data_IF_923487970977
#
_entry.id   IF_923487970977
#
_cell.length_a   1.000
_cell.length_b   1.000
_cell.length_c   1.000
_cell.angle_alpha   90.00
_cell.angle_beta   90.00
_cell.angle_gamma   90.00
#
_symmetry.space_group_name_H-M   'P 1'
#
loop_
_entity.id
_entity.type
_entity.pdbx_description
1 polymer ?
#
# COMPACT_ATOMS: atom_id res chain seq x y z
N UNK A 1 -43.51 -2.74 -14.24
CA UNK A 1 -43.04 -4.00 -13.63
C UNK A 1 -41.76 -4.26 -13.56
N UNK A 2 -41.00 -3.45 -12.48
CA UNK A 2 -40.90 -4.12 -10.97
C UNK A 2 -39.59 -4.99 -10.83
N UNK A 3 -38.05 -3.80 -10.69
CA UNK A 3 -36.73 -4.38 -10.12
C UNK A 3 -36.54 -3.68 -8.93
N UNK A 4 -37.75 -3.37 -8.15
CA UNK A 4 -37.47 -2.84 -6.79
C UNK A 4 -38.66 -3.98 -5.44
N UNK A 5 -37.48 -5.07 -6.27
CA UNK A 5 -38.10 -6.06 -5.00
C UNK A 5 -36.50 -7.18 -4.46
N UNK A 6 -35.71 -6.66 -4.06
CA UNK A 6 -35.06 -7.44 -3.17
C UNK A 6 -33.58 -6.77 -2.77
N UNK A 7 -34.36 -5.79 -2.31
CA UNK A 7 -33.49 -5.31 -0.67
C UNK A 7 -33.96 -5.28 0.47
N UNK A 8 -33.58 -6.44 0.85
CA UNK A 8 -34.00 -6.38 2.44
C UNK A 8 -33.20 -5.40 3.24
N UNK A 9 -34.07 -4.63 3.29
CA UNK A 9 -33.78 -3.52 4.69
C UNK A 9 -33.07 -3.79 5.98
N UNK A 10 -32.99 -5.12 6.36
CA UNK A 10 -32.83 -5.70 7.59
C UNK A 10 -30.89 -6.16 7.36
N UNK A 11 -30.63 -6.09 6.59
CA UNK A 11 -28.87 -6.73 6.64
C UNK A 11 -28.33 -5.56 6.46
N UNK A 12 -28.61 -4.83 6.35
CA UNK A 12 -27.39 -3.16 6.10
C UNK A 12 -27.09 -2.73 7.58
N UNK A 13 -28.32 -2.67 8.49
CA UNK A 13 -27.90 -1.90 9.59
C UNK A 13 -27.25 -2.88 10.65
N UNK A 14 -26.70 -4.07 10.59
CA UNK A 14 -26.01 -5.09 11.47
C UNK A 14 -24.70 -4.95 11.17
N UNK A 15 -24.34 -4.92 9.62
CA UNK A 15 -22.84 -5.06 9.05
C UNK A 15 -22.36 -3.29 9.76
N UNK A 16 -23.18 -2.23 8.91
CA UNK A 16 -22.74 -0.99 9.44
C UNK A 16 -22.15 -0.68 10.74
N UNK A 17 -22.95 -1.24 11.87
CA UNK A 17 -23.09 -1.32 13.63
C UNK A 17 -21.32 -1.96 13.99
N UNK A 18 -20.77 -3.29 13.26
CA UNK A 18 -19.82 -3.80 13.65
C UNK A 18 -18.47 -3.16 12.83
N UNK A 19 -18.33 -2.58 11.42
CA UNK A 19 -17.59 -2.41 10.87
C UNK A 19 -16.84 -0.92 10.77
N UNK A 20 -17.73 -0.04 11.67
CA UNK A 20 -17.52 1.25 12.39
C UNK A 20 -15.95 1.12 13.27
N UNK A 21 -16.42 0.15 14.62
CA UNK A 21 -15.76 -0.14 15.19
C UNK A 21 -14.68 -0.50 14.98
N UNK A 22 -14.60 -2.10 14.10
CA UNK A 22 -13.58 -2.35 13.48
C UNK A 22 -12.62 -1.55 13.30
N UNK A 23 -13.23 -0.07 12.31
CA UNK A 23 -12.30 0.49 11.43
C UNK A 23 -11.30 0.95 12.54
N UNK A 24 -12.36 2.05 13.31
CA UNK A 24 -11.53 2.22 14.28
C UNK A 24 -10.38 1.90 15.45
N UNK A 25 -10.55 0.33 15.44
CA UNK A 25 -9.45 -0.16 16.39
C UNK A 25 -8.26 -0.34 15.63
N UNK A 26 -8.44 -0.59 14.26
CA UNK A 26 -7.30 -1.27 12.95
C UNK A 26 -6.44 0.03 12.88
N UNK A 27 -6.97 1.00 12.86
CA UNK A 27 -6.61 2.68 12.47
C UNK A 27 -5.38 2.89 13.59
N UNK A 28 -6.08 2.75 15.22
CA UNK A 28 -4.81 2.42 16.06
C UNK A 28 -3.83 1.54 15.91
N UNK A 29 -4.03 0.43 15.88
CA UNK A 29 -2.98 -0.44 15.79
C UNK A 29 -1.79 -0.43 14.43
N UNK A 30 -2.74 0.16 13.14
CA UNK A 30 -1.91 0.58 12.40
C UNK A 30 -1.12 1.65 12.45
N UNK A 31 -1.84 2.78 13.01
CA UNK A 31 -0.95 3.98 13.76
C UNK A 31 0.18 3.60 14.72
N UNK A 32 0.03 2.94 15.53
CA UNK A 32 1.12 1.95 16.26
C UNK A 32 2.50 1.42 15.61
N UNK A 33 1.57 0.32 14.06
CA UNK A 33 2.77 0.17 13.34
C UNK A 33 3.68 0.84 12.67
N UNK A 34 2.81 2.15 12.10
CA UNK A 34 3.78 3.04 11.27
C UNK A 34 4.37 4.32 12.44
N UNK A 35 4.13 3.81 13.72
CA UNK A 35 5.32 4.60 14.70
C UNK A 35 6.41 3.97 14.93
N UNK A 36 6.55 2.24 14.71
CA UNK A 36 7.23 1.41 14.98
C UNK A 36 8.24 1.38 13.92
N UNK A 37 7.90 1.87 12.62
CA UNK A 37 8.78 1.96 11.04
C UNK A 37 9.82 3.14 11.57
N UNK A 38 9.56 3.91 12.23
CA UNK A 38 10.05 5.44 12.59
C UNK A 38 11.05 5.30 13.60
N UNK A 39 11.23 3.92 14.31
CA UNK A 39 11.72 3.37 15.98
C UNK A 39 13.52 3.74 15.11
N UNK A 40 14.14 3.83 16.37
CA UNK A 40 15.65 3.85 16.34
C UNK A 40 15.79 1.91 16.24
N UNK A 41 15.02 1.34 16.88
CA UNK A 41 15.25 -0.24 16.90
C UNK A 41 15.06 -0.86 15.70
N UNK A 42 16.16 -1.27 15.07
CA UNK A 42 15.87 -1.85 13.64
C UNK A 42 14.95 -3.40 13.65
N UNK A 43 14.93 -4.00 15.34
CA UNK A 43 13.96 -4.94 15.20
C UNK A 43 12.32 -4.81 14.76
N UNK A 44 12.05 -3.02 16.13
CA UNK A 44 10.88 -3.09 15.88
C UNK A 44 10.67 -2.42 14.03
N UNK A 45 11.25 -1.52 13.88
CA UNK A 45 11.09 -1.43 12.25
C UNK A 45 10.63 -2.35 11.67
N UNK A 46 11.35 -3.59 11.34
CA UNK A 46 11.72 -4.40 10.40
C UNK A 46 10.22 -5.47 10.54
N UNK A 47 9.66 -6.09 12.19
CA UNK A 47 8.68 -6.30 12.40
C UNK A 47 7.28 -5.20 12.04
N UNK A 48 7.52 -4.14 12.29
CA UNK A 48 6.28 -2.73 11.81
C UNK A 48 5.96 -2.67 10.27
N UNK A 49 7.63 -2.94 9.16
CA UNK A 49 7.23 -2.96 8.34
C UNK A 49 6.52 -4.27 7.85
N UNK A 50 7.14 -5.77 8.39
CA UNK A 50 6.37 -6.84 7.89
C UNK A 50 4.66 -6.96 8.36
N UNK A 51 4.38 -6.36 9.17
CA UNK A 51 3.14 -6.45 9.41
C UNK A 51 2.15 -5.14 8.57
N UNK A 52 2.11 -4.06 8.52
CA UNK A 52 1.85 -3.48 7.42
C UNK A 52 1.90 -3.76 6.08
N UNK A 53 3.08 -4.27 5.63
CA UNK A 53 3.21 -5.35 3.96
C UNK A 53 2.09 -6.53 4.08
N UNK A 54 2.53 -7.47 5.16
CA UNK A 54 1.14 -8.46 5.47
C UNK A 54 -0.67 -7.98 5.36
N UNK A 55 -0.86 -6.91 6.33
CA UNK A 55 -1.89 -6.24 5.89
C UNK A 55 -2.32 -5.60 4.56
N UNK A 56 -1.43 -5.11 3.92
CA UNK A 56 -1.50 -4.37 2.57
C UNK A 56 -1.70 -5.82 1.70
N UNK A 57 -0.96 -6.89 1.97
CA UNK A 57 -1.28 -8.07 1.14
C UNK A 57 -2.88 -8.77 1.37
N UNK A 58 -3.06 -8.96 2.65
CA UNK A 58 -4.41 -8.97 3.12
C UNK A 58 -5.85 -8.40 2.35
N UNK A 59 -5.73 -7.17 2.65
CA UNK A 59 -6.35 -5.91 1.39
C UNK A 59 -6.50 -5.85 0.28
N UNK A 60 -5.56 -6.49 -0.52
CA UNK A 60 -5.60 -7.19 -1.92
C UNK A 60 -6.35 -8.52 -2.07
N UNK A 61 -6.32 -9.62 -1.39
CA UNK A 61 -6.72 -10.96 -0.81
C UNK A 61 -8.18 -10.55 -1.08
N UNK A 62 -8.76 -9.43 -0.50
CA UNK A 62 -10.30 -8.66 0.35
C UNK A 62 -10.67 -8.88 -1.41
N UNK A 63 -9.69 -8.28 -2.48
CA UNK A 63 -9.85 -7.90 -3.91
C UNK A 63 -11.22 -9.39 -4.56
N UNK A 64 -10.63 -10.54 -4.12
CA UNK A 64 -11.28 -11.36 -4.76
C UNK A 64 -12.78 -12.12 -4.77
N UNK A 65 -12.88 -11.88 -3.05
CA UNK A 65 -14.59 -11.89 -2.75
C UNK A 65 -15.69 -11.12 -2.84
N UNK A 66 -16.29 -11.83 -3.47
CA UNK A 66 -17.97 -11.38 -3.89
C UNK A 66 -18.85 -10.83 -2.99
N UNK A 67 -19.79 -10.26 -3.19
CA UNK A 67 -21.08 -10.05 -2.12
C UNK A 67 -20.60 -8.46 -1.20
N UNK A 68 -22.13 -8.04 -1.03
CA UNK A 68 -22.43 -6.54 -0.23
C UNK A 68 -20.84 -6.83 1.35
N UNK A 69 -21.61 -7.61 2.12
CA UNK A 69 -20.31 -7.54 3.43
C UNK A 69 -18.83 -7.77 3.34
N UNK A 70 -18.53 -8.30 2.19
CA UNK A 70 -16.93 -8.41 1.42
C UNK A 70 -16.37 -7.38 0.96
N UNK A 71 -17.20 -6.28 0.42
CA UNK A 71 -17.58 -4.60 -0.54
C UNK A 71 -17.19 -3.96 0.87
N UNK A 72 -18.32 -3.59 1.80
CA UNK A 72 -18.08 -2.84 2.95
C UNK A 72 -17.01 -2.85 3.95
N UNK A 73 -16.67 -4.37 3.87
CA UNK A 73 -15.56 -4.66 4.79
C UNK A 73 -14.07 -3.98 4.24
N UNK A 74 -14.06 -4.55 2.66
CA UNK A 74 -12.53 -3.90 2.00
C UNK A 74 -12.70 -2.34 1.93
N UNK A 75 -13.45 -1.74 1.79
CA UNK A 75 -13.71 -0.28 1.86
C UNK A 75 -13.61 0.13 3.14
N UNK A 76 -13.86 -0.60 4.51
CA UNK A 76 -13.57 -0.35 5.64
C UNK A 76 -11.61 -0.32 5.66
N UNK A 77 -11.79 -1.27 5.24
CA UNK A 77 -9.81 -1.80 5.09
C UNK A 77 -9.31 -0.48 4.51
N UNK A 78 -9.40 -0.10 3.01
CA UNK A 78 -9.05 0.78 2.26
C UNK A 78 -8.86 2.18 2.81
N UNK A 79 -10.18 2.51 3.24
CA UNK A 79 -10.38 3.67 4.37
C UNK A 79 -9.35 3.80 5.45
N UNK A 80 -8.60 2.68 6.25
CA UNK A 80 -7.83 2.84 7.31
C UNK A 80 -6.68 3.05 6.39
N UNK A 81 -6.27 2.46 5.68
CA UNK A 81 -5.03 2.70 4.45
C UNK A 81 -4.77 4.02 3.90
N UNK A 82 -5.95 4.65 3.19
CA UNK A 82 -5.57 5.90 2.93
C UNK A 82 -5.53 6.72 3.96
N UNK A 83 -6.02 6.94 4.90
CA UNK A 83 -6.43 7.64 6.15
C UNK A 83 -5.16 8.05 6.75
N UNK A 84 -4.53 6.14 7.58
CA UNK A 84 -3.42 6.41 8.47
C UNK A 84 -2.38 5.98 7.72
N UNK A 85 -1.93 5.00 6.73
CA UNK A 85 -0.54 4.55 6.31
C UNK A 85 -0.35 5.49 5.08
N UNK A 86 -1.30 6.26 4.30
CA UNK A 86 -0.60 6.89 2.84
C UNK A 86 -0.01 7.99 3.64
N UNK A 87 -0.86 9.26 4.64
CA UNK A 87 0.35 10.60 4.98
C UNK A 87 1.40 10.19 5.83
N UNK A 88 1.52 8.99 6.20
CA UNK A 88 2.99 8.59 7.34
C UNK A 88 4.05 8.12 6.13
N UNK A 89 3.34 7.77 5.11
CA UNK A 89 4.62 6.60 4.09
C UNK A 89 4.83 8.11 3.70
N UNK A 90 4.38 9.33 3.09
CA UNK A 90 4.72 10.31 2.68
C UNK A 90 5.87 10.82 3.54
N UNK A 91 4.90 11.14 4.86
CA UNK A 91 6.01 11.81 5.67
C UNK A 91 7.84 11.22 6.24
N UNK A 92 7.53 9.83 5.93
CA UNK A 92 8.63 9.13 5.82
C UNK A 92 9.61 8.98 4.75
N UNK A 93 8.90 9.49 3.71
CA UNK A 93 9.89 9.64 2.27
C UNK A 93 10.48 11.30 2.50
N UNK A 94 10.01 11.68 3.29
CA UNK A 94 10.84 13.46 3.55
C UNK A 94 11.94 13.17 5.08
N UNK A 95 12.06 11.90 5.50
CA UNK A 95 12.42 11.99 6.84
C UNK A 95 14.05 12.30 5.93
N UNK A 96 14.83 12.18 7.37
CA UNK A 96 16.09 12.91 7.25
C UNK A 96 17.24 11.39 8.03
N UNK A 97 16.42 10.57 8.24
CA UNK A 97 17.01 9.01 8.35
C UNK A 97 16.71 8.25 7.30
N UNK A 98 17.68 7.81 7.00
CA UNK A 98 17.85 7.01 5.21
C UNK A 98 17.20 5.70 6.01
N UNK A 99 17.20 4.93 6.68
CA UNK A 99 16.58 3.97 6.99
C UNK A 99 15.11 4.17 7.56
N UNK A 100 14.72 5.46 7.70
CA UNK A 100 13.25 5.46 7.46
C UNK A 100 12.99 5.76 6.40
N UNK A 101 13.83 6.65 5.52
CA UNK A 101 13.11 6.59 3.65
C UNK A 101 12.31 5.30 3.16
N UNK A 102 13.89 4.52 3.16
CA UNK A 102 14.03 3.66 2.88
C UNK A 102 12.94 2.19 3.27
N UNK A 103 12.75 2.35 4.72
CA UNK A 103 11.21 1.53 5.50
C UNK A 103 10.16 2.49 4.33
N UNK A 104 9.76 3.18 4.42
CA UNK A 104 8.86 3.87 3.62
C UNK A 104 8.88 3.98 2.46
N UNK A 105 9.82 3.83 1.59
CA UNK A 105 9.62 3.87 0.31
C UNK A 105 9.77 2.34 -0.22
N UNK A 106 10.27 1.36 0.79
CA UNK A 106 9.65 0.33 0.30
C UNK A 106 7.83 -0.46 0.52
N UNK A 107 7.78 0.08 1.89
CA UNK A 107 6.70 0.24 1.85
C UNK A 107 5.40 0.52 0.73
N UNK A 108 5.75 1.85 0.37
CA UNK A 108 5.39 2.30 -0.83
C UNK A 108 5.16 1.81 -1.88
N UNK A 109 6.22 0.52 -2.64
CA UNK A 109 6.22 0.09 -3.42
C UNK A 109 5.58 -1.51 -2.92
N UNK A 110 5.01 -1.69 -1.81
CA UNK A 110 4.33 -2.76 -1.24
C UNK A 110 2.99 -2.61 -1.49
N UNK A 111 2.58 -1.24 -1.45
CA UNK A 111 0.77 -0.35 -1.65
C UNK A 111 0.75 -0.76 -3.17
N UNK A 112 1.47 -0.25 -4.15
CA UNK A 112 1.81 0.17 -5.57
C UNK A 112 1.52 -1.27 -5.91
N UNK A 113 2.47 -2.19 -5.32
CA UNK A 113 2.54 -3.71 -5.98
C UNK A 113 0.73 -4.05 -5.58
N UNK A 114 -0.13 -3.83 -4.41
CA UNK A 114 -1.24 -4.58 -4.03
C UNK A 114 -2.42 -3.82 -4.70
N UNK A 115 -2.19 -2.36 -4.93
CA UNK A 115 -3.45 -1.45 -5.85
C UNK A 115 -2.93 -0.92 -6.88
N UNK A 116 -2.32 -1.76 -8.46
CA UNK A 116 -2.08 -0.86 -9.25
C UNK A 116 -2.88 0.12 -9.97
N UNK A 117 -3.99 -0.16 -9.80
CA UNK A 117 -5.32 1.01 -10.39
C UNK A 117 -5.60 1.72 -9.92
N UNK A 118 -4.94 2.45 -8.64
CA UNK A 118 -5.81 3.31 -7.95
C UNK A 118 -4.22 4.22 -7.91
N UNK A 119 -4.85 4.89 -8.36
CA UNK A 119 -3.54 6.55 -9.04
C UNK A 119 -4.45 7.89 -8.74
N UNK A 120 -3.85 8.18 -7.75
CA UNK A 120 -4.54 9.54 -6.94
C UNK A 120 -5.14 9.57 -5.66
N UNK A 121 -5.19 10.68 -4.84
CA UNK A 121 -5.35 10.85 -3.93
C UNK A 121 -4.60 10.03 -2.33
N UNK A 122 -3.38 10.27 -3.00
CA UNK A 122 -2.27 9.77 -2.03
C UNK A 122 -2.10 8.04 -2.39
N UNK A 123 -2.71 7.48 -3.48
CA UNK A 123 -2.44 6.08 -3.38
C UNK A 123 -1.35 6.21 -4.92
N UNK A 124 -0.12 5.75 -4.96
CA UNK A 124 0.63 5.89 -6.03
C UNK A 124 0.64 4.18 -7.05
N UNK A 125 -0.21 3.67 -7.06
CA UNK A 125 -0.69 2.69 -8.25
C UNK A 125 0.47 2.44 -9.33
N UNK A 126 0.63 3.94 -10.06
CA UNK A 126 1.36 3.80 -10.94
C UNK A 126 2.98 3.65 -10.71
N UNK A 127 3.39 3.87 -9.15
CA UNK A 127 4.51 3.20 -9.21
C UNK A 127 4.74 1.72 -9.24
N UNK A 128 4.12 1.24 -9.42
CA UNK A 128 3.91 -0.63 -9.60
C UNK A 128 4.98 -0.75 -11.23
N UNK A 129 4.74 0.09 -12.62
CA UNK A 129 5.34 0.13 -13.43
C UNK A 129 6.86 -0.15 -12.56
N UNK A 130 7.27 0.39 -11.97
CA UNK A 130 8.63 0.42 -11.26
C UNK A 130 9.29 -0.90 -10.87
N UNK A 131 8.54 -2.16 -10.82
CA UNK A 131 8.33 -3.29 -10.53
C UNK A 131 8.96 -3.91 -11.97
N UNK A 132 9.74 -5.17 -11.69
CA UNK A 132 9.93 -6.27 -11.92
C UNK A 132 8.99 -7.42 -12.43
N UNK A 133 8.26 -7.80 -13.74
CA UNK A 133 7.46 -9.10 -13.21
C UNK A 133 8.33 -10.21 -12.71
N UNK A 134 8.91 -10.01 -12.52
CA UNK A 134 9.84 -11.27 -11.98
C UNK A 134 10.55 -11.17 -10.59
N UNK A 135 9.55 -10.45 -10.29
CA UNK A 135 10.24 -9.81 -8.48
C UNK A 135 11.66 -10.16 -8.14
N UNK A 136 12.61 -10.28 -9.20
CA UNK A 136 13.92 -10.65 -8.78
C UNK A 136 14.62 -9.30 -8.24
N UNK A 137 15.15 -9.61 -6.88
CA UNK A 137 15.71 -8.22 -5.98
C UNK A 137 16.47 -7.67 -7.28
N UNK A 138 17.32 -8.18 -7.75
CA UNK A 138 18.62 -7.53 -8.66
C UNK A 138 17.68 -6.32 -9.33
N UNK A 139 16.59 -6.72 -10.06
CA UNK A 139 15.92 -5.36 -10.95
C UNK A 139 14.55 -4.58 -10.34
N UNK A 140 14.43 -4.96 -9.01
CA UNK A 140 13.55 -4.38 -8.43
C UNK A 140 13.30 -3.13 -7.78
N UNK A 141 13.10 -1.68 -8.43
CA UNK A 141 13.97 -0.63 -7.58
C UNK A 141 13.57 0.05 -6.85
N UNK A 142 12.59 -0.59 -6.14
CA UNK A 142 11.80 -0.25 -4.42
C UNK A 142 13.50 -0.53 -3.46
N UNK A 143 13.86 -1.68 -3.71
CA UNK A 143 14.88 -2.04 -3.09
C UNK A 143 16.37 -1.68 -3.22
N UNK A 144 16.53 -1.28 -4.80
CA UNK A 144 17.55 -1.51 -5.55
C UNK A 144 18.40 0.36 -5.02
N UNK A 145 16.95 1.09 -5.24
CA UNK A 145 17.75 2.59 -4.70
C UNK A 145 18.09 2.87 -3.24
N UNK A 146 17.82 2.08 -2.68
CA UNK A 146 18.56 2.71 -1.45
C UNK A 146 19.76 1.32 -0.57
N UNK A 147 20.46 0.37 -1.93
CA UNK A 147 21.01 -0.70 -1.57
C UNK A 147 22.16 0.04 -1.02
N UNK A 148 23.35 -0.86 -0.35
CA UNK A 148 24.07 -0.24 -0.11
C UNK A 148 25.62 -0.32 -1.24
N UNK A 149 25.73 -1.00 -2.39
CA UNK A 149 26.28 -0.95 -3.64
C UNK A 149 26.01 -0.28 -4.51
N UNK A 150 26.48 1.01 -4.28
CA UNK A 150 26.78 2.51 -5.60
C UNK A 150 26.15 1.66 -6.94
N UNK A 151 26.51 0.45 -7.41
CA UNK A 151 26.17 0.12 -8.72
C UNK A 151 24.68 0.05 -8.69
N UNK A 152 24.08 -0.70 -7.77
CA UNK A 152 22.56 -1.21 -7.76
C UNK A 152 21.39 0.19 -7.66
N UNK A 153 22.20 0.85 -6.92
CA UNK A 153 21.11 2.37 -6.96
C UNK A 153 21.73 3.04 -8.80
N UNK A 154 22.46 3.29 -9.06
CA UNK A 154 23.03 3.29 -10.45
C UNK A 154 21.97 2.81 -11.25
N UNK A 155 21.91 1.23 -11.12
CA UNK A 155 21.26 0.84 -12.35
C UNK A 155 19.84 0.89 -12.03
N UNK A 156 19.08 1.23 -10.69
CA UNK A 156 18.05 1.51 -10.74
C UNK A 156 17.23 2.93 -11.11
N UNK A 157 18.46 3.93 -10.77
CA UNK A 157 18.64 4.92 -11.75
C UNK A 157 17.82 4.77 -13.35
N UNK A 158 19.39 4.24 -13.85
CA UNK A 158 19.02 3.86 -15.41
C UNK A 158 18.51 3.37 -16.05
N UNK A 159 17.62 2.07 -14.92
CA UNK A 159 16.18 1.53 -15.11
C UNK A 159 14.93 2.47 -15.92
N UNK A 160 14.92 3.45 -14.36
CA UNK A 160 14.09 4.34 -14.52
C UNK A 160 14.16 5.49 -15.59
N UNK A 161 15.02 6.19 -16.32
CA UNK A 161 15.74 6.81 -17.16
C UNK A 161 14.95 5.72 -18.45
N UNK A 162 15.50 4.73 -18.34
CA UNK A 162 14.91 3.54 -19.75
C UNK A 162 13.67 3.42 -19.89
N UNK A 163 12.58 3.39 -18.46
CA UNK A 163 11.13 3.62 -18.27
C UNK A 163 10.40 4.82 -18.97
N UNK A 164 11.24 5.92 -18.65
CA UNK A 164 10.46 7.01 -19.48
C UNK A 164 11.18 7.76 -20.87
N UNK A 165 11.95 6.83 -21.32
CA UNK A 165 12.84 7.19 -22.40
C UNK A 165 11.86 6.64 -23.31
N UNK A 166 11.03 5.27 -22.35
CA UNK A 166 10.05 4.68 -23.71
C UNK A 166 8.91 4.99 -23.86
N UNK A 167 8.07 5.62 -23.41
CA UNK A 167 7.00 6.84 -22.98
C UNK A 167 5.65 5.50 -22.61
N UNK A 168 5.67 4.51 -23.15
CA UNK A 168 4.76 3.71 -22.88
C UNK A 168 4.18 3.30 -21.32
N UNK A 169 5.15 4.03 -20.53
CA UNK A 169 4.99 3.00 -18.91
C UNK A 169 4.61 3.74 -17.92
N UNK A 170 3.62 4.99 -18.14
CA UNK A 170 2.62 5.90 -17.17
C UNK A 170 1.56 6.26 -17.69
N UNK A 171 1.37 5.81 -18.94
CA UNK A 171 0.20 6.45 -19.63
C UNK A 171 -1.05 5.52 -19.25
N UNK A 172 -2.15 6.05 -18.63
CA UNK A 172 -3.73 5.76 -18.22
C UNK A 172 -3.82 4.98 -19.24
N UNK A 173 -3.94 3.65 -19.09
CA UNK A 173 -4.79 2.32 -20.30
C UNK A 173 -6.66 2.96 -19.79
#
# INVERSE_FOLDING_TARGET
>A
ASTDAFYSEGAIDGYGSLVAPMASALAVVVGICIHFVGDAEVSLRIAAFAALSSLTSFVKTLQDNEGLGAYLERQCWISVLSSALLPNLKAGLSSKSEAIQQASFKLLGAVAAAFPDRIGGGWHGDLHALRTEHDDELDNFFVNVYHIQIHRRARALSRLRSLLASQDVFSPS
#
